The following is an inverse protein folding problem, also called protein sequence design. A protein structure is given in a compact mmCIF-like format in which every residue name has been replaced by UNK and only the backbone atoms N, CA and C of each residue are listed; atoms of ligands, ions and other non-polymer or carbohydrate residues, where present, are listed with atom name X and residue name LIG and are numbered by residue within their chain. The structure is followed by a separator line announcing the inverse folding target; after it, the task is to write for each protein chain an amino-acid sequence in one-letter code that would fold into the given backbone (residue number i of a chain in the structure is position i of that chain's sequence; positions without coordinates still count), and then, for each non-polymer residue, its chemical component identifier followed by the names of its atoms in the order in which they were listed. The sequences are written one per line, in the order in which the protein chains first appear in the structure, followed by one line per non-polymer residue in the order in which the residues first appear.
data_IF_243967532896
#
_entry.id   IF_243967532896
#
_cell.length_a   1.000
_cell.length_b   1.000
_cell.length_c   1.000
_cell.angle_alpha   90.00
_cell.angle_beta   90.00
_cell.angle_gamma   90.00
#
_symmetry.space_group_name_H-M   'P 1'
#
loop_
_entity.id
_entity.type
_entity.pdbx_description
1 polymer ?
#
# COMPACT_ATOMS: atom_id res chain seq x y z
N UNK A 1 -15.85 1.59 22.58
CA UNK A 1 -16.94 2.84 22.22
C UNK A 1 -15.89 3.42 20.51
N UNK A 2 -16.53 3.34 19.76
CA UNK A 2 -15.64 4.66 18.80
C UNK A 2 -15.93 5.58 18.81
N UNK A 3 -15.10 6.38 18.61
CA UNK A 3 -14.92 8.26 19.17
C UNK A 3 -15.02 8.54 17.59
N UNK A 4 -14.58 8.51 16.42
CA UNK A 4 -14.41 8.63 15.10
C UNK A 4 -13.89 7.53 14.10
N UNK A 5 -14.94 7.89 13.37
CA UNK A 5 -14.78 7.34 11.31
C UNK A 5 -14.81 7.74 10.44
N UNK A 6 -13.22 8.10 10.02
CA UNK A 6 -13.19 8.73 8.86
C UNK A 6 -12.08 7.54 7.69
N UNK A 7 -11.68 8.12 6.40
CA UNK A 7 -10.99 7.76 5.58
C UNK A 7 -9.81 8.62 5.59
N UNK A 8 -9.06 8.45 6.63
CA UNK A 8 -7.87 8.66 7.14
C UNK A 8 -7.48 7.48 8.16
N UNK A 9 -6.09 7.68 8.64
CA UNK A 9 -5.19 6.88 9.22
C UNK A 9 -5.18 7.94 10.76
N UNK A 10 -5.07 7.59 12.20
CA UNK A 10 -4.83 8.20 13.37
C UNK A 10 -3.56 7.39 13.93
N UNK A 11 -3.43 7.96 14.56
CA UNK A 11 -1.64 7.31 15.50
C UNK A 11 -2.49 6.86 16.58
N UNK A 12 -1.84 6.19 17.48
CA UNK A 12 -2.27 6.09 18.98
C UNK A 12 -2.21 7.28 19.45
N UNK A 13 -3.28 7.69 20.61
CA UNK A 13 -3.21 9.12 21.13
C UNK A 13 -2.06 9.21 21.98
N UNK A 14 -1.25 9.69 22.36
CA UNK A 14 -0.34 10.29 23.22
C UNK A 14 -1.63 10.91 24.26
N UNK A 15 -1.93 10.59 25.30
CA UNK A 15 -2.80 11.12 26.73
C UNK A 15 -1.70 12.45 27.49
N UNK A 16 -1.76 13.68 27.75
CA UNK A 16 -1.37 14.47 29.09
C UNK A 16 -1.68 13.85 29.90
N UNK A 17 -0.84 14.55 30.42
CA UNK A 17 -0.29 13.71 32.25
C UNK A 17 -1.12 14.66 33.01
N UNK A 18 -1.93 15.80 32.94
CA UNK A 18 -1.98 16.23 33.88
C UNK A 18 -3.45 17.12 33.37
N UNK A 19 -3.51 16.97 32.11
CA UNK A 19 -5.32 17.83 31.63
C UNK A 19 -5.65 16.29 30.58
N UNK A 20 -7.19 16.64 30.35
CA UNK A 20 -7.74 15.29 29.67
C UNK A 20 -7.84 16.13 28.30
N UNK A 21 -6.65 16.05 27.90
CA UNK A 21 -6.34 16.65 26.07
C UNK A 21 -5.11 15.23 25.63
N UNK A 22 -5.22 14.97 24.36
CA UNK A 22 -4.35 13.87 23.42
C UNK A 22 -3.76 14.50 22.10
N UNK A 23 -2.47 14.38 22.01
CA UNK A 23 -1.88 14.53 20.90
C UNK A 23 -2.06 13.18 20.21
N UNK A 24 -2.03 13.43 18.62
CA UNK A 24 -2.11 12.13 17.49
C UNK A 24 -1.21 12.88 16.28
N UNK A 25 -1.50 12.09 15.45
CA UNK A 25 -1.05 12.40 13.95
C UNK A 25 -2.45 11.88 13.24
N UNK A 26 -2.75 12.50 11.93
CA UNK A 26 -3.74 12.25 11.06
C UNK A 26 -2.95 12.54 9.72
N UNK A 27 -3.44 11.23 8.86
CA UNK A 27 -2.67 11.07 7.70
C UNK A 27 -3.65 10.61 6.56
N UNK A 28 -3.45 10.79 5.18
CA UNK A 28 -3.65 9.76 4.14
C UNK A 28 -2.80 9.90 3.18
N UNK A 29 -2.68 9.14 2.40
CA UNK A 29 -1.60 9.10 1.22
C UNK A 29 -1.22 10.26 0.33
N UNK A 30 -2.12 11.52 0.81
CA UNK A 30 -1.59 12.88 -0.12
C UNK A 30 -1.32 13.52 0.72
N UNK A 31 -2.06 13.63 2.37
CA UNK A 31 -2.06 14.16 3.44
C UNK A 31 -0.53 13.76 4.41
N UNK A 32 0.76 14.89 4.65
CA UNK A 32 1.59 14.41 5.57
C UNK A 32 0.45 14.48 6.96
N UNK A 33 1.33 13.09 8.05
CA UNK A 33 1.02 13.00 9.36
C UNK A 33 1.00 13.99 10.13
N UNK A 34 0.34 15.29 9.93
CA UNK A 34 0.53 16.48 10.77
C UNK A 34 0.08 15.81 12.32
N UNK A 35 0.42 16.94 13.19
CA UNK A 35 -0.02 16.90 14.52
C UNK A 35 -1.52 17.30 14.73
N UNK A 36 -1.97 16.79 15.78
CA UNK A 36 -3.50 16.99 16.59
C UNK A 36 -3.53 17.12 17.79
N UNK A 37 -4.49 17.80 18.16
CA UNK A 37 -4.68 17.71 19.34
C UNK A 37 -6.59 17.83 19.65
N UNK A 38 -6.65 17.16 20.83
CA UNK A 38 -7.97 17.16 21.11
C UNK A 38 -8.15 16.79 22.91
N UNK A 39 -9.85 17.03 23.24
CA UNK A 39 -10.05 15.92 24.53
C UNK A 39 -10.32 14.73 24.29
N UNK A 40 -10.96 14.12 25.19
CA UNK A 40 -11.10 12.89 25.63
C UNK A 40 -12.21 12.41 24.85
N UNK A 41 -13.30 12.96 24.48
CA UNK A 41 -13.95 12.68 23.04
C UNK A 41 -14.01 13.18 22.02
N UNK A 42 -12.94 13.77 21.28
CA UNK A 42 -12.29 13.55 20.16
C UNK A 42 -13.01 14.74 18.95
N UNK A 43 -13.99 15.65 19.88
CA UNK A 43 -15.16 16.44 19.42
C UNK A 43 -14.50 17.87 19.01
N UNK A 44 -13.26 18.28 19.65
CA UNK A 44 -12.80 19.49 19.34
C UNK A 44 -11.60 19.67 18.64
N UNK A 45 -10.94 18.39 17.78
CA UNK A 45 -9.55 18.07 17.18
C UNK A 45 -9.51 19.51 16.44
N UNK A 46 -8.38 19.98 16.73
CA UNK A 46 -7.18 21.13 16.32
C UNK A 46 -6.27 20.42 15.69
N UNK A 47 -5.76 20.66 14.51
CA UNK A 47 -4.54 20.43 13.65
C UNK A 47 -3.43 21.75 14.35
N UNK A 48 -2.64 21.41 14.57
CA UNK A 48 -1.38 21.88 14.86
C UNK A 48 0.06 22.79 14.40
N UNK A 49 0.40 21.18 13.59
CA UNK A 49 1.48 21.69 12.61
C UNK A 49 1.13 21.69 11.26
N UNK A 50 1.73 22.11 10.19
CA UNK A 50 1.85 22.16 9.11
C UNK A 50 3.18 21.88 8.53
N UNK A 51 3.16 20.59 8.61
CA UNK A 51 4.93 19.53 8.26
C UNK A 51 4.54 19.72 6.81
N UNK A 52 5.82 19.56 6.16
CA UNK A 52 5.86 18.96 5.10
C UNK A 52 4.85 19.73 3.90
N UNK A 53 4.74 21.12 3.51
CA UNK A 53 4.11 21.71 3.05
C UNK A 53 4.20 22.19 1.55
N UNK A 54 5.33 21.79 1.24
CA UNK A 54 5.83 21.55 -0.64
C UNK A 54 5.48 20.38 -1.19
N UNK A 55 4.86 19.67 0.04
CA UNK A 55 4.21 17.89 -0.69
C UNK A 55 2.56 18.34 -1.98
N UNK A 56 2.29 19.83 -1.31
CA UNK A 56 1.03 20.18 -2.76
C UNK A 56 1.50 20.53 -4.63
N UNK A 57 3.31 20.44 -4.35
CA UNK A 57 3.83 20.44 -5.95
C UNK A 57 3.64 19.38 -6.15
N UNK A 58 3.47 18.26 -5.66
CA UNK A 58 3.69 16.88 -6.50
C UNK A 58 2.25 16.31 -6.79
N UNK A 59 2.82 15.61 -7.53
CA UNK A 59 1.48 14.75 -8.42
C UNK A 59 1.36 12.94 -7.37
N UNK A 60 0.42 13.15 -6.47
CA UNK A 60 -0.01 11.81 -5.82
C UNK A 60 -0.78 10.78 -6.22
N UNK A 61 -1.39 11.09 -7.36
CA UNK A 61 -2.49 10.33 -7.40
C UNK A 61 -3.77 9.78 -5.94
N UNK A 62 -3.77 8.44 -6.64
CA UNK A 62 -5.07 8.08 -5.37
C UNK A 62 -4.68 6.59 -5.19
N UNK A 63 -5.39 6.15 -4.32
CA UNK A 63 -5.32 4.74 -3.77
C UNK A 63 -6.65 4.04 -3.76
N UNK A 64 -7.06 3.20 -3.89
CA UNK A 64 -8.29 2.79 -4.15
C UNK A 64 -8.00 1.32 -3.10
N UNK A 65 -8.72 0.51 -2.43
CA UNK A 65 -8.88 -0.97 -2.23
C UNK A 65 -10.27 -1.41 -2.96
N UNK A 66 -9.13 -2.74 -3.27
CA UNK A 66 -10.03 -3.83 -4.12
C UNK A 66 -10.09 -4.83 -3.30
N UNK A 67 -11.04 -6.24 -3.50
CA UNK A 67 -11.39 -7.17 -3.50
C UNK A 67 -10.73 -8.31 -4.40
N UNK A 68 -10.32 -9.67 -3.92
CA UNK A 68 -9.87 -10.40 -4.33
C UNK A 68 -9.83 -12.13 -4.04
N UNK A 69 -10.25 -12.98 -4.78
CA UNK A 69 -10.21 -14.27 -3.76
C UNK A 69 -9.20 -14.98 -4.73
N UNK A 70 -8.32 -16.60 -3.83
CA UNK A 70 -8.22 -17.39 -3.75
C UNK A 70 -8.67 -18.84 -4.92
N UNK A 71 -8.03 -19.42 -4.99
CA UNK A 71 -8.70 -20.60 -5.76
C UNK A 71 -9.68 -21.18 -4.96
N UNK A 72 -9.39 -21.25 -3.57
CA UNK A 72 -10.41 -22.10 -2.44
C UNK A 72 -11.84 -20.94 -2.34
N UNK A 73 -11.51 -20.02 -2.74
CA UNK A 73 -12.40 -19.11 -2.43
C UNK A 73 -12.32 -18.05 -1.49
N UNK A 74 -10.75 -17.98 -0.86
CA UNK A 74 -10.64 -16.89 0.18
C UNK A 74 -10.79 -15.88 -0.28
N UNK A 75 -11.76 -14.83 0.43
CA UNK A 75 -11.50 -13.70 0.13
C UNK A 75 -9.91 -12.72 0.83
N UNK A 76 -9.78 -11.76 -0.12
CA UNK A 76 -8.48 -11.20 0.14
C UNK A 76 -8.76 -9.85 -0.33
N UNK A 77 -7.87 -8.91 -0.04
CA UNK A 77 -7.91 -7.46 -0.40
C UNK A 77 -6.58 -7.14 -0.73
N UNK A 78 -6.38 -5.91 -1.41
CA UNK A 78 -5.47 -4.88 -1.71
C UNK A 78 -5.77 -3.60 -1.97
N UNK A 79 -4.43 -2.79 -1.96
CA UNK A 79 -4.36 -1.26 -2.52
C UNK A 79 -3.76 -1.54 -3.75
N UNK A 80 -4.66 -0.62 -4.68
CA UNK A 80 -3.85 -0.30 -5.67
C UNK A 80 -4.08 1.42 -5.99
N UNK A 81 -2.67 1.95 -5.95
CA UNK A 81 -2.17 2.86 -5.91
C UNK A 81 -2.29 3.60 -7.37
N UNK A 82 -2.95 4.44 -8.19
CA UNK A 82 -3.39 5.20 -9.19
C UNK A 82 -2.76 6.60 -9.74
N UNK A 83 -1.92 6.75 -10.94
CA UNK A 83 -1.22 7.83 -11.39
C UNK A 83 -2.74 9.03 -11.34
N UNK A 84 -1.83 10.17 -10.67
CA UNK A 84 -3.55 11.38 -11.25
C UNK A 84 -4.02 11.42 -12.46
N UNK A 85 -2.75 11.02 -13.33
CA UNK A 85 -2.84 11.52 -15.11
C UNK A 85 -3.98 10.16 -15.81
N UNK A 86 -4.25 9.85 -14.95
CA UNK A 86 -4.92 8.07 -15.39
C UNK A 86 -6.20 8.65 -16.22
N UNK A 87 -6.71 8.37 -17.72
CA UNK A 87 -7.56 8.08 -18.34
C UNK A 87 -8.24 6.60 -18.27
N UNK A 88 -9.52 6.70 -17.92
CA UNK A 88 -10.12 5.74 -18.13
C UNK A 88 -10.33 5.04 -19.53
N UNK A 89 -10.27 3.67 -19.45
CA UNK A 89 -9.93 3.04 -20.61
C UNK A 89 -8.16 2.56 -21.02
N UNK A 90 -7.41 3.33 -20.32
CA UNK A 90 -6.02 3.57 -20.55
C UNK A 90 -5.10 2.06 -19.53
N UNK A 91 -4.40 1.55 -20.06
CA UNK A 91 -3.71 0.30 -19.49
C UNK A 91 -2.34 0.74 -18.50
N UNK A 92 -1.92 0.64 -18.06
CA UNK A 92 -0.48 1.15 -17.09
C UNK A 92 0.27 0.35 -17.31
N UNK A 93 1.84 0.58 -17.24
CA UNK A 93 2.70 -0.26 -16.14
C UNK A 93 2.34 -0.35 -14.76
N UNK A 94 2.55 -1.67 -14.51
CA UNK A 94 2.41 -1.72 -13.13
C UNK A 94 3.61 -2.65 -12.38
N UNK A 95 3.97 -2.07 -10.93
CA UNK A 95 4.62 -2.67 -9.95
C UNK A 95 4.01 -3.08 -9.07
N UNK A 96 4.22 -4.63 -9.05
CA UNK A 96 3.71 -5.43 -7.67
C UNK A 96 4.19 -5.64 -6.18
N UNK A 97 3.95 -5.24 -5.35
CA UNK A 97 5.03 -4.85 -4.18
C UNK A 97 4.20 -5.84 -2.79
N UNK A 98 5.00 -6.83 -2.59
CA UNK A 98 3.96 -7.67 -1.10
C UNK A 98 5.10 -8.09 -0.19
N UNK A 99 4.43 -8.49 1.07
CA UNK A 99 4.76 -9.30 1.63
C UNK A 99 3.77 -9.71 2.31
N UNK A 100 3.07 -9.71 3.76
CA UNK A 100 2.12 -9.92 4.47
C UNK A 100 0.56 -9.36 4.29
N UNK A 101 0.41 -8.12 4.81
CA UNK A 101 -0.87 -7.53 4.72
C UNK A 101 -0.70 -5.84 4.39
N UNK A 102 -1.38 -5.61 3.61
CA UNK A 102 -1.20 -3.93 3.09
C UNK A 102 -2.34 -3.09 3.18
N UNK A 103 -3.75 -3.81 3.12
CA UNK A 103 -5.07 -3.26 3.29
C UNK A 103 -5.51 -2.41 3.98
N UNK A 104 -4.66 -2.46 5.19
CA UNK A 104 -4.72 -1.78 6.36
C UNK A 104 -3.87 -0.72 6.60
N UNK A 105 -3.14 -0.35 5.51
CA UNK A 105 -2.16 1.21 5.07
C UNK A 105 -3.29 1.96 3.88
N UNK A 106 -4.01 1.44 3.75
CA UNK A 106 -4.96 2.52 2.73
C UNK A 106 -4.57 3.60 2.60
N UNK A 107 -4.42 4.69 3.93
CA UNK A 107 -4.42 5.80 4.41
C UNK A 107 -3.12 6.13 5.12
N UNK A 108 -2.06 5.38 4.23
CA UNK A 108 -0.35 5.50 5.08
C UNK A 108 -0.07 6.64 4.57
N UNK A 109 0.57 7.66 4.29
CA UNK A 109 1.31 8.58 3.96
C UNK A 109 2.92 7.71 3.22
N UNK A 110 3.23 7.63 1.84
CA UNK A 110 4.75 7.40 1.34
C UNK A 110 5.48 8.02 2.06
N UNK A 111 5.90 7.62 3.16
CA UNK A 111 6.95 8.45 3.31
C UNK A 111 8.25 8.66 2.08
N UNK A 112 8.86 9.68 1.62
CA UNK A 112 10.03 9.10 0.30
C UNK A 112 11.54 8.81 1.09
N UNK A 113 11.64 7.51 1.57
CA UNK A 113 12.27 7.23 2.38
C UNK A 113 13.58 6.02 1.60
N UNK A 114 15.17 6.67 1.72
CA UNK A 114 15.91 5.44 1.03
C UNK A 114 16.33 4.72 1.33
N UNK A 115 15.26 3.08 0.99
CA UNK A 115 15.54 2.15 2.03
C UNK A 115 15.16 1.06 0.76
N UNK A 116 15.19 0.00 1.35
CA UNK A 116 15.08 -1.73 0.48
C UNK A 116 13.49 -1.72 -0.47
N UNK A 117 12.78 -0.04 -0.66
CA UNK A 117 11.57 -0.57 -0.94
C UNK A 117 11.93 0.90 -1.85
N UNK A 118 11.20 0.24 -3.03
CA UNK A 118 10.93 1.55 -4.19
C UNK A 118 10.11 2.64 -3.52
N UNK A 119 10.48 3.92 -4.05
CA UNK A 119 9.91 4.99 -3.72
C UNK A 119 8.51 5.04 -4.32
N UNK A 120 7.64 4.63 -3.46
CA UNK A 120 5.89 4.41 -4.09
C UNK A 120 5.18 5.79 -4.58
N UNK A 121 5.79 6.76 -4.12
CA UNK A 121 5.22 7.72 -4.13
C UNK A 121 5.76 8.72 -5.65
N UNK A 122 6.98 8.12 -6.12
CA UNK A 122 7.91 8.47 -7.14
C UNK A 122 7.39 7.32 -7.97
N UNK A 123 7.12 6.26 -8.18
CA UNK A 123 6.65 5.24 -9.28
C UNK A 123 5.49 5.76 -9.69
N UNK A 124 4.10 6.32 -8.78
CA UNK A 124 2.97 6.36 -9.17
C UNK A 124 2.96 7.98 -9.50
N UNK A 125 3.79 8.88 -9.43
CA UNK A 125 3.73 10.43 -10.27
C UNK A 125 4.48 10.32 -11.62
N UNK A 126 5.28 8.84 -11.78
CA UNK A 126 5.73 8.73 -12.78
C UNK A 126 4.87 7.59 -14.16
N UNK A 127 3.58 7.44 -13.71
CA UNK A 127 2.83 7.04 -14.05
C UNK A 127 2.74 5.10 -14.05
N UNK A 128 3.06 5.46 -13.13
CA UNK A 128 2.99 3.42 -13.02
C UNK A 128 1.81 2.89 -11.40
N UNK A 129 1.26 2.08 -12.56
CA UNK A 129 0.47 1.67 -10.87
C UNK A 129 1.40 1.02 -9.59
N UNK A 130 1.17 1.46 -8.89
CA UNK A 130 1.53 0.30 -7.90
C UNK A 130 0.49 -0.69 -7.03
N UNK A 131 0.55 -2.23 -7.13
CA UNK A 131 -0.16 -2.44 -6.52
C UNK A 131 0.41 -3.53 -4.63
N UNK A 132 -0.38 -2.99 -4.17
CA UNK A 132 0.45 -4.11 -3.05
C UNK A 132 -0.72 -5.13 -2.20
N UNK A 133 -1.07 -6.62 -2.74
CA UNK A 133 -1.67 -7.21 -2.11
C UNK A 133 -1.74 -7.76 -0.87
N UNK A 134 -2.55 -7.77 0.14
CA UNK A 134 -2.25 -8.81 0.98
C UNK A 134 -2.29 -10.30 0.74
N UNK A 135 -1.50 -10.96 1.53
CA UNK A 135 -1.18 -12.03 0.75
C UNK A 135 -1.00 -13.15 2.42
N UNK A 136 -1.80 -14.35 2.27
CA UNK A 136 -1.87 -15.03 3.36
C UNK A 136 -1.01 -16.55 3.41
N UNK A 137 0.05 -16.58 4.04
CA UNK A 137 0.51 -18.10 4.13
C UNK A 137 0.63 -18.47 5.00
N UNK A 138 0.83 -20.01 5.08
CA UNK A 138 1.01 -21.07 6.18
C UNK A 138 2.21 -21.55 5.94
N UNK A 139 2.58 -21.80 7.17
CA UNK A 139 4.00 -22.72 7.59
C UNK A 139 3.97 -24.08 6.59
N UNK A 140 4.83 -24.02 6.02
CA UNK A 140 5.26 -25.32 4.99
C UNK A 140 4.94 -24.40 3.75
N UNK A 141 3.68 -23.76 3.02
CA UNK A 141 3.58 -23.73 2.16
C UNK A 141 3.41 -22.34 1.59
N UNK A 142 4.44 -21.37 2.28
CA UNK A 142 4.45 -20.03 2.18
C UNK A 142 4.67 -19.48 0.95
N UNK A 143 5.85 -20.30 0.11
CA UNK A 143 6.15 -19.64 -1.58
C UNK A 143 5.26 -20.38 -2.15
N UNK A 144 4.47 -21.02 -2.29
CA UNK A 144 2.87 -21.08 -2.91
C UNK A 144 2.04 -20.65 -2.84
N UNK A 145 2.05 -20.28 -1.45
CA UNK A 145 0.80 -19.45 -1.04
C UNK A 145 0.64 -17.59 -1.59
N UNK A 146 2.27 -17.46 -1.30
CA UNK A 146 2.49 -16.62 -1.87
C UNK A 146 2.18 -16.19 -3.65
N UNK A 147 3.36 -16.92 -4.61
CA UNK A 147 2.76 -17.08 -5.55
C UNK A 147 1.10 -17.02 -5.73
N UNK A 148 0.59 -17.83 -5.43
CA UNK A 148 -1.32 -18.07 -5.60
C UNK A 148 -1.69 -16.76 -5.43
N UNK A 149 -1.64 -15.87 -4.55
CA UNK A 149 -2.04 -14.34 -4.26
C UNK A 149 -1.69 -13.40 -4.87
N UNK A 150 -0.87 -13.56 -5.03
CA UNK A 150 -0.06 -12.56 -6.06
C UNK A 150 0.16 -12.65 -7.02
N UNK A 151 -0.50 -13.52 -7.80
CA UNK A 151 -1.02 -13.80 -8.88
C UNK A 151 -2.49 -13.88 -9.49
N UNK A 152 -3.35 -13.62 -8.48
CA UNK A 152 -4.63 -13.98 -8.42
C UNK A 152 -5.16 -12.13 -7.97
N UNK A 153 -4.28 -11.72 -7.40
CA UNK A 153 -4.36 -9.72 -7.32
C UNK A 153 -4.14 -9.37 -8.42
N UNK A 154 -3.04 -9.29 -9.34
CA UNK A 154 -2.13 -9.44 -10.32
C UNK A 154 -3.36 -9.49 -11.51
N UNK A 155 -3.87 -10.59 -11.71
CA UNK A 155 -4.61 -10.80 -12.78
C UNK A 155 -6.92 -10.04 -12.46
N UNK A 156 -6.55 -9.47 -10.96
CA UNK A 156 -7.66 -8.79 -11.13
C UNK A 156 -7.84 -7.63 -11.07
N UNK A 157 -6.32 -6.54 -11.49
CA UNK A 157 -5.92 -5.43 -11.39
C UNK A 157 -6.36 -5.02 -12.91
N UNK A 158 -5.55 -6.70 -13.98
CA UNK A 158 -5.37 -6.74 -15.08
C UNK A 158 -7.08 -6.65 -15.72
N UNK A 159 -7.84 -7.26 -14.99
CA UNK A 159 -9.14 -7.50 -15.59
C UNK A 159 -10.22 -6.32 -15.08
N UNK A 160 -9.57 -5.89 -13.93
CA UNK A 160 -10.26 -4.30 -13.75
C UNK A 160 -10.20 -3.34 -14.47
N UNK A 161 -9.19 -3.60 -15.70
CA UNK A 161 -8.55 -2.64 -16.70
C UNK A 161 -7.67 -1.29 -16.46
N UNK A 162 -6.88 -1.49 -15.77
CA UNK A 162 -5.90 -0.97 -15.05
C UNK A 162 -4.35 -0.77 -15.71
N UNK A 163 -4.11 -2.49 -15.35
CA UNK A 163 -2.78 -2.85 -15.70
C UNK A 163 -2.91 -3.37 -17.57
N UNK A 164 -1.25 -2.84 -17.75
CA UNK A 164 -0.84 -3.46 -19.04
C UNK A 164 -0.52 -5.16 -18.49
N UNK A 165 -1.19 -6.34 -19.14
CA UNK A 165 -0.63 -7.56 -18.76
C UNK A 165 0.72 -7.59 -19.39
N UNK A 166 1.25 -7.08 -19.98
CA UNK A 166 2.89 -7.46 -20.76
C UNK A 166 3.98 -6.64 -20.03
N UNK A 167 3.15 -5.60 -19.16
CA UNK A 167 3.98 -4.20 -18.68
C UNK A 167 3.96 -4.54 -16.80
N UNK A 168 4.36 -5.67 -16.72
CA UNK A 168 3.87 -5.77 -15.04
C UNK A 168 4.81 -6.21 -13.90
N UNK A 169 5.72 -5.28 -13.45
CA UNK A 169 7.28 -5.99 -12.62
C UNK A 169 6.98 -6.45 -10.99
N UNK A 170 6.95 -7.16 -10.71
CA UNK A 170 7.33 -7.57 -9.30
C UNK A 170 8.32 -7.28 -8.40
N UNK A 171 8.58 -6.84 -6.89
CA UNK A 171 9.27 -6.25 -6.18
C UNK A 171 8.79 -7.20 -4.72
N UNK A 172 9.98 -7.64 -3.97
CA UNK A 172 10.07 -8.63 -3.19
C UNK A 172 11.46 -7.91 -2.33
N UNK A 173 11.70 -8.22 -1.07
CA UNK A 173 12.79 -7.97 0.09
C UNK A 173 12.46 -8.73 1.32
N UNK A 174 13.70 -9.30 1.70
CA UNK A 174 13.96 -10.33 3.04
C UNK A 174 12.63 -11.75 2.62
N UNK A 175 11.81 -11.81 3.07
CA UNK A 175 10.78 -13.10 3.15
C UNK A 175 10.62 -12.98 1.95
N UNK A 176 9.66 -11.67 1.52
CA UNK A 176 9.11 -11.82 0.31
C UNK A 176 10.15 -11.71 -1.33
N UNK A 177 11.28 -11.59 -0.75
CA UNK A 177 12.21 -11.68 -1.72
C UNK A 177 12.49 -13.09 -2.24
N UNK A 178 12.72 -14.08 -0.95
CA UNK A 178 12.34 -15.49 -1.41
C UNK A 178 11.36 -16.05 -2.38
N UNK A 179 10.03 -15.23 -1.90
CA UNK A 179 8.93 -15.61 -2.27
C UNK A 179 8.63 -15.31 -4.10
N UNK A 180 9.63 -13.57 -4.75
CA UNK A 180 9.75 -13.24 -5.52
C UNK A 180 10.49 -13.95 -6.30
N UNK A 181 11.61 -14.33 -5.63
CA UNK A 181 12.55 -15.99 -6.26
C UNK A 181 12.18 -16.77 -6.84
N UNK A 182 11.06 -17.44 -5.85
CA UNK A 182 10.40 -18.16 -6.03
C UNK A 182 9.41 -18.45 -7.58
N UNK A 183 8.29 -17.39 -7.48
CA UNK A 183 7.81 -17.05 -8.34
C UNK A 183 8.46 -16.64 -9.47
N UNK A 184 9.69 -15.90 -9.60
CA UNK A 184 10.50 -16.26 -10.93
C UNK A 184 10.80 -17.54 -11.51
N UNK A 185 10.26 -18.36 -10.52
CA UNK A 185 10.74 -20.04 -11.32
C UNK A 185 9.52 -20.10 -11.73
N UNK A 186 8.61 -19.87 -11.41
CA UNK A 186 7.10 -20.30 -11.70
C UNK A 186 5.91 -19.93 -12.93
N UNK A 187 6.17 -18.82 -12.68
CA UNK A 187 5.14 -17.33 -13.05
C UNK A 187 5.83 -16.37 -14.77
N UNK A 188 4.93 -16.77 -15.38
CA UNK A 188 5.38 -16.04 -16.51
C UNK A 188 4.68 -14.60 -16.57
N UNK A 189 3.71 -14.47 -15.55
CA UNK A 189 3.22 -13.53 -15.50
C UNK A 189 4.04 -11.88 -15.26
N UNK A 190 5.31 -12.00 -14.82
CA UNK A 190 5.78 -10.98 -14.56
C UNK A 190 7.07 -10.17 -15.59
N UNK A 191 7.23 -9.23 -16.23
CA UNK A 191 8.05 -8.75 -17.51
C UNK A 191 9.55 -8.56 -16.69
N UNK A 192 9.18 -8.06 -15.43
CA UNK A 192 10.49 -7.90 -15.13
C UNK A 192 10.06 -8.33 -12.91
N UNK A 193 11.36 -8.99 -12.51
CA UNK A 193 11.45 -8.98 -11.21
C UNK A 193 12.71 -8.91 -10.59
N UNK A 194 12.37 -8.18 -9.02
CA UNK A 194 13.84 -7.60 -8.72
C UNK A 194 13.31 -8.09 -6.86
N UNK A 195 14.19 -8.69 -6.60
CA UNK A 195 14.23 -9.36 -5.26
C UNK A 195 15.48 -8.91 -4.64
N UNK A 196 15.93 -8.46 -3.04
CA UNK A 196 16.32 -8.38 -2.10
C UNK A 196 16.19 -8.86 -1.47
N UNK A 197 17.72 -8.98 -0.55
CA UNK A 197 17.75 -9.74 0.58
C UNK A 197 17.10 -10.99 0.87
N UNK A 198 16.87 -11.96 0.27
CA UNK A 198 16.04 -13.12 0.12
C UNK A 198 16.99 -14.25 0.73
N UNK A 199 16.44 -14.30 2.19
CA UNK A 199 16.37 -16.01 2.93
C UNK A 199 16.46 -17.08 1.33
N UNK A 200 17.84 -17.51 1.61
CA UNK A 200 18.45 -18.87 0.78
C UNK A 200 17.99 -20.14 1.60
#
# INVERSE_FOLDING_TARGET
KELTWEARRFSYPLKATDENRYLFTVQTWQDFPDLWVSNGNFSDRQRISTANPQQTEFLWGSRILFDYALSDGTPLQGILAIPEAFTEGEKLPMVVRFYEKYSQDLHLYPTPIFRHQPNFAGLVSNGYLLMQPDVHFRIGSSHSDMLEAVEAATQKVIDMGYADPDAVGLSGHSYSGGGSAYIATRSKMFAAIAHGAAPI
#
